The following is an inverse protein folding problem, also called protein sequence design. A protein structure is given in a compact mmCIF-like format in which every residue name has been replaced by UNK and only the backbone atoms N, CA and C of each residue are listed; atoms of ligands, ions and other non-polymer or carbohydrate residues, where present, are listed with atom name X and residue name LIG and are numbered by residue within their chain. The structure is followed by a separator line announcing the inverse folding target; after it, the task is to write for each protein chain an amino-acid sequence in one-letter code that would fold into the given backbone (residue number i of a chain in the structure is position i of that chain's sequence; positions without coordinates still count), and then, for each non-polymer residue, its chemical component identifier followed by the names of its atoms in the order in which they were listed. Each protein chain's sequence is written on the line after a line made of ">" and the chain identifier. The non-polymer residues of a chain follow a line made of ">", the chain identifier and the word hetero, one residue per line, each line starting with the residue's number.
data_IF_504622620850
#
_entry.id   IF_504622620850
#
_cell.length_a   1.000
_cell.length_b   1.000
_cell.length_c   1.000
_cell.angle_alpha   90.00
_cell.angle_beta   90.00
_cell.angle_gamma   90.00
#
_symmetry.space_group_name_H-M   'P 1'
#
loop_
_entity.id
_entity.type
_entity.pdbx_description
1 polymer ?
#
# COMPACT_ATOMS: atom_id res chain seq x y z
N UNK A 1 -31.73 27.63 -25.92
CA UNK A 1 -30.53 26.88 -26.52
C UNK A 1 -29.58 26.09 -24.88
N UNK A 2 -29.37 26.57 -23.67
CA UNK A 2 -28.81 26.61 -22.83
C UNK A 2 -29.00 25.08 -21.94
N UNK A 3 -30.26 25.05 -21.72
CA UNK A 3 -30.77 23.38 -20.88
C UNK A 3 -30.36 22.60 -21.12
N UNK A 4 -30.33 22.10 -22.30
CA UNK A 4 -29.51 20.87 -23.03
C UNK A 4 -28.29 20.61 -22.42
N UNK A 5 -27.36 21.53 -22.63
CA UNK A 5 -25.98 20.93 -21.97
C UNK A 5 -25.87 20.81 -20.48
N UNK A 6 -26.57 21.38 -19.48
CA UNK A 6 -26.81 20.98 -17.96
C UNK A 6 -26.82 19.26 -17.62
N UNK A 7 -28.05 18.89 -18.92
CA UNK A 7 -28.72 18.01 -18.39
C UNK A 7 -27.56 16.72 -19.13
N UNK A 8 -27.31 16.99 -20.02
CA UNK A 8 -25.71 15.93 -20.64
C UNK A 8 -24.55 16.15 -19.93
N UNK A 9 -24.25 17.29 -18.97
CA UNK A 9 -23.15 17.29 -18.12
C UNK A 9 -23.74 16.68 -16.61
N UNK A 10 -24.77 16.78 -16.00
CA UNK A 10 -25.53 16.17 -15.01
C UNK A 10 -25.22 14.69 -15.49
N UNK A 11 -25.71 13.96 -16.45
CA UNK A 11 -25.51 12.44 -16.89
C UNK A 11 -24.08 12.20 -17.07
N UNK A 12 -23.58 12.78 -17.60
CA UNK A 12 -22.04 12.72 -18.00
C UNK A 12 -21.17 12.23 -16.36
N UNK A 13 -21.51 12.86 -15.54
CA UNK A 13 -21.11 13.54 -13.73
C UNK A 13 -21.86 12.11 -12.96
N UNK A 14 -23.10 11.46 -13.82
CA UNK A 14 -23.68 10.93 -13.04
C UNK A 14 -23.06 9.28 -13.56
N UNK A 15 -22.66 9.15 -14.61
CA UNK A 15 -22.09 8.02 -15.72
C UNK A 15 -20.53 7.83 -14.49
N UNK A 16 -19.85 9.24 -14.35
CA UNK A 16 -18.86 9.16 -13.81
C UNK A 16 -18.68 8.96 -12.28
N UNK A 17 -19.94 8.66 -11.38
CA UNK A 17 -20.20 7.90 -9.90
C UNK A 17 -19.27 7.32 -9.88
N UNK A 18 -17.86 6.95 -9.25
CA UNK A 18 -17.56 5.45 -9.36
C UNK A 18 -18.55 4.61 -9.09
N UNK A 19 -19.31 3.48 -9.47
CA UNK A 19 -19.99 2.41 -9.70
C UNK A 19 -18.79 1.42 -8.17
N UNK A 20 -19.79 1.93 -7.46
CA UNK A 20 -19.41 1.36 -5.97
C UNK A 20 -18.09 0.32 -5.98
N UNK A 21 -17.18 0.83 -5.55
CA UNK A 21 -15.72 -0.09 -4.94
C UNK A 21 -16.10 -1.05 -4.34
N UNK A 22 -16.53 -2.14 -4.57
CA UNK A 22 -16.83 -3.22 -3.84
C UNK A 22 -16.55 -2.68 -2.79
N UNK A 23 -17.31 -2.45 -1.81
CA UNK A 23 -16.50 -2.71 -0.42
C UNK A 23 -16.36 -3.99 0.04
N UNK A 24 -16.58 -5.12 -0.40
CA UNK A 24 -16.36 -6.22 -0.05
C UNK A 24 -15.52 -7.24 -1.46
N UNK A 25 -14.89 -7.66 -1.15
CA UNK A 25 -14.49 -8.66 -2.71
C UNK A 25 -14.26 -9.82 -1.35
N UNK A 26 -15.17 -11.31 -1.54
CA UNK A 26 -14.74 -12.64 -0.96
C UNK A 26 -15.39 -12.57 0.21
N UNK A 27 -16.13 -11.67 1.24
CA UNK A 27 -16.04 -11.49 2.15
C UNK A 27 -15.34 -10.25 3.50
N UNK A 28 -14.50 -10.38 2.46
CA UNK A 28 -13.34 -9.39 2.90
C UNK A 28 -13.79 -8.03 3.35
N UNK A 29 -13.41 -6.91 4.47
CA UNK A 29 -13.14 -5.86 4.06
C UNK A 29 -12.38 -5.36 3.12
N UNK A 30 -12.72 -4.60 1.84
CA UNK A 30 -11.62 -4.36 1.25
C UNK A 30 -11.00 -3.26 1.96
N UNK A 31 -11.06 -2.85 2.89
CA UNK A 31 -10.44 -1.83 3.71
C UNK A 31 -8.98 -2.65 4.59
N UNK A 32 -9.55 -3.65 5.15
CA UNK A 32 -8.08 -4.74 5.75
C UNK A 32 -7.59 -5.35 4.62
N UNK A 33 -8.00 -5.62 3.86
CA UNK A 33 -7.01 -6.06 2.33
C UNK A 33 -5.73 -4.70 2.11
N UNK A 34 -6.70 -3.56 1.93
CA UNK A 34 -5.73 -2.76 1.63
C UNK A 34 -4.55 -2.30 3.06
N UNK A 35 -5.40 -1.67 3.92
CA UNK A 35 -3.99 -2.12 5.29
C UNK A 35 -2.66 -2.65 5.26
N UNK A 36 -3.48 -4.49 5.30
CA UNK A 36 -2.44 -5.78 5.33
C UNK A 36 -1.69 -5.30 3.73
N UNK A 37 -1.83 -4.49 2.16
CA UNK A 37 -1.51 -4.32 1.65
C UNK A 37 -0.28 -3.18 1.71
N UNK A 38 -0.45 -2.72 2.88
CA UNK A 38 0.18 -0.78 3.00
C UNK A 38 1.15 -1.73 3.86
N UNK A 39 1.29 -2.29 4.85
CA UNK A 39 2.10 -2.77 5.98
C UNK A 39 3.89 -3.28 5.08
N UNK A 40 3.66 -3.70 4.07
CA UNK A 40 5.14 -4.18 3.33
C UNK A 40 5.75 -2.88 2.79
N UNK A 41 5.08 -1.66 1.76
CA UNK A 41 5.43 -0.81 1.42
C UNK A 41 5.74 -0.03 2.79
N UNK A 42 4.99 0.05 3.72
CA UNK A 42 5.33 0.74 4.81
C UNK A 42 6.81 0.62 5.86
N UNK A 43 6.85 -0.90 5.68
CA UNK A 43 8.31 -1.35 6.15
C UNK A 43 9.28 -1.12 5.99
N UNK A 44 9.38 -1.31 4.58
CA UNK A 44 10.24 -0.94 3.30
C UNK A 44 10.63 0.43 3.11
N UNK A 45 9.49 1.45 3.43
CA UNK A 45 10.04 2.75 3.50
C UNK A 45 10.60 3.72 4.77
N UNK A 46 10.16 3.07 6.07
CA UNK A 46 11.35 3.11 7.19
C UNK A 46 12.47 2.74 7.36
N UNK A 47 13.02 1.49 6.74
CA UNK A 47 14.00 1.06 6.55
C UNK A 47 14.65 1.86 5.50
N UNK A 48 14.49 2.19 3.72
CA UNK A 48 14.45 3.39 3.59
C UNK A 48 15.01 4.79 4.64
N UNK A 49 14.05 5.22 4.71
CA UNK A 49 14.76 6.27 5.53
C UNK A 49 15.40 6.61 6.40
N UNK A 50 15.67 5.14 7.24
CA UNK A 50 16.60 4.94 8.30
C UNK A 50 17.96 5.03 7.50
N UNK A 51 18.14 3.88 6.06
CA UNK A 51 19.18 4.06 5.50
C UNK A 51 19.90 5.41 4.54
N UNK A 52 18.82 5.97 4.73
CA UNK A 52 19.21 7.46 4.33
C UNK A 52 19.72 8.58 5.33
N UNK A 53 18.83 8.70 6.58
CA UNK A 53 19.36 9.20 7.36
C UNK A 53 20.85 9.14 8.00
N UNK A 54 20.96 7.35 8.23
CA UNK A 54 22.52 7.05 8.59
C UNK A 54 23.64 7.65 7.49
N UNK A 55 22.84 7.01 6.51
CA UNK A 55 24.19 7.59 5.14
C UNK A 55 24.59 9.23 4.97
N UNK A 56 23.64 10.30 5.40
CA UNK A 56 23.81 11.43 5.22
C UNK A 56 24.43 11.80 6.40
N UNK A 57 23.93 11.24 7.61
CA UNK A 57 24.98 11.46 9.33
C UNK A 57 26.34 11.38 9.01
N UNK A 58 26.79 10.16 8.68
CA UNK A 58 27.89 9.78 8.43
C UNK A 58 28.33 9.96 7.22
N UNK A 59 27.88 10.90 6.17
CA UNK A 59 28.67 12.04 5.17
C UNK A 59 29.19 10.71 4.12
N UNK A 60 28.86 9.72 4.17
CA UNK A 60 29.32 8.57 2.87
C UNK A 60 29.39 9.10 1.99
N UNK A 61 30.05 8.35 0.89
CA UNK A 61 30.88 8.71 -0.36
C UNK A 61 29.66 8.21 -1.10
N UNK A 62 29.23 8.48 -2.49
CA UNK A 62 28.30 8.53 -3.27
C UNK A 62 27.52 7.02 -3.63
N UNK A 63 28.91 6.27 -3.85
CA UNK A 63 28.37 4.83 -3.76
C UNK A 63 28.13 4.26 -2.89
N UNK A 64 28.77 4.73 -1.20
CA UNK A 64 28.13 3.80 -0.15
C UNK A 64 26.74 4.10 0.28
N UNK A 65 26.68 5.65 -0.27
CA UNK A 65 24.58 6.40 -0.55
C UNK A 65 23.97 5.21 -1.04
N UNK A 66 24.26 4.51 -2.27
CA UNK A 66 23.50 3.54 -2.99
C UNK A 66 23.62 2.29 -2.20
N UNK A 67 24.90 2.02 -1.92
CA UNK A 67 24.97 0.67 -1.01
C UNK A 67 23.70 0.67 -0.12
N UNK A 68 24.21 1.44 0.51
CA UNK A 68 23.56 1.24 2.06
C UNK A 68 21.90 1.34 1.97
N UNK A 69 21.50 2.47 0.88
CA UNK A 69 20.35 2.34 0.12
C UNK A 69 19.78 0.69 -0.23
N UNK A 70 20.55 0.44 -1.05
CA UNK A 70 20.06 -1.12 -1.44
C UNK A 70 20.05 -2.04 -0.67
N UNK A 71 20.90 -2.38 0.13
CA UNK A 71 20.72 -3.03 1.59
C UNK A 71 19.57 -2.71 2.64
N UNK A 72 19.22 -1.64 2.84
CA UNK A 72 17.90 -0.94 3.66
C UNK A 72 17.01 -1.44 2.96
N UNK A 73 16.84 -1.48 1.78
CA UNK A 73 15.77 -2.20 0.96
C UNK A 73 15.34 -3.70 1.13
N UNK A 74 16.34 -4.00 0.87
CA UNK A 74 16.55 -5.99 0.88
C UNK A 74 15.93 -6.22 2.57
N UNK A 75 16.55 -5.48 2.95
CA UNK A 75 16.09 -6.02 5.21
C UNK A 75 15.06 -5.78 5.00
N UNK A 76 14.62 -4.00 4.55
CA UNK A 76 13.24 -3.62 4.27
C UNK A 76 12.06 -5.03 4.15
N UNK A 77 12.33 -5.31 2.75
CA UNK A 77 11.60 -6.13 2.21
C UNK A 77 11.67 -7.45 3.07
N UNK A 78 12.25 -8.16 3.14
CA UNK A 78 12.72 -9.30 3.92
C UNK A 78 11.91 -9.60 5.14
N UNK A 79 12.59 -8.21 6.38
CA UNK A 79 11.35 -7.96 7.39
C UNK A 79 10.04 -8.44 7.13
N UNK A 80 9.65 -6.82 5.76
CA UNK A 80 8.43 -7.07 5.50
C UNK A 80 7.41 -8.18 5.16
N UNK A 81 8.27 -9.04 4.39
CA UNK A 81 7.68 -10.40 4.03
C UNK A 81 7.92 -11.31 4.77
N UNK A 82 8.52 -11.43 5.87
CA UNK A 82 8.37 -12.01 7.18
C UNK A 82 7.32 -12.08 8.01
N UNK A 83 6.79 -10.63 8.42
CA UNK A 83 6.03 -10.29 9.00
C UNK A 83 4.65 -10.43 8.35
N UNK A 84 4.66 -9.78 7.06
CA UNK A 84 3.21 -10.22 6.39
C UNK A 84 3.20 -11.84 6.14
N UNK A 85 4.03 -13.01 6.05
CA UNK A 85 3.68 -14.05 6.17
C UNK A 85 3.33 -14.33 7.47
N UNK A 86 3.28 -14.15 8.64
CA UNK A 86 2.76 -14.25 10.32
C UNK A 86 1.66 -13.53 9.94
N UNK A 87 0.91 -12.57 9.70
CA UNK A 87 0.38 -11.81 10.04
C UNK A 87 -1.18 -12.82 8.64
N UNK A 88 -0.44 -13.04 7.30
CA UNK A 88 -1.16 -13.59 6.41
C UNK A 88 -2.23 -15.35 6.87
N UNK A 89 -1.28 -15.49 7.79
CA UNK A 89 -1.43 -16.77 8.66
C UNK A 89 -3.05 -16.60 9.59
N UNK A 90 -2.48 -15.88 10.43
CA UNK A 90 -3.69 -14.78 11.05
C UNK A 90 -5.13 -14.50 10.16
N UNK A 91 -4.50 -13.87 9.10
CA UNK A 91 -5.98 -12.88 8.28
C UNK A 91 -6.45 -14.71 7.78
N UNK A 92 -5.73 -15.68 7.40
CA UNK A 92 -6.57 -17.05 6.78
C UNK A 92 -7.43 -17.47 8.23
N UNK A 93 -6.77 -17.87 9.44
CA UNK A 93 -7.93 -18.07 10.64
C UNK A 93 -8.98 -17.26 10.99
N UNK A 94 -9.34 -16.06 10.62
CA UNK A 94 -10.40 -14.91 10.97
C UNK A 94 -11.16 -15.36 9.57
N UNK A 95 -10.67 -15.67 8.59
CA UNK A 95 -11.85 -15.69 7.61
C UNK A 95 -12.38 -17.82 7.59
N UNK A 96 -11.96 -18.42 8.07
CA UNK A 96 -12.37 -19.97 8.20
C UNK A 96 -12.96 -19.64 9.47
N UNK A 97 -12.99 -18.90 9.85
CA UNK A 97 -13.83 -18.54 11.35
C UNK A 97 -15.51 -18.33 11.28
N UNK A 98 -15.53 -18.10 9.88
CA UNK A 98 -17.05 -17.51 9.05
C UNK A 98 -17.70 -18.55 8.26
N UNK A 99 -17.68 -19.59 8.96
CA UNK A 99 -18.46 -21.12 8.40
C UNK A 99 -19.78 -21.28 9.37
#
# INVERSE_FOLDING_TARGET
>A
MKEGSRLRLKTSLARYKPRRIPREIHGYSLIRILIFGLILPGIVAACMTVGVTLTFWFNLSLAWKFAVLALSTLVGFSVGALVFFKLYEYMLRFAKVRR
#
